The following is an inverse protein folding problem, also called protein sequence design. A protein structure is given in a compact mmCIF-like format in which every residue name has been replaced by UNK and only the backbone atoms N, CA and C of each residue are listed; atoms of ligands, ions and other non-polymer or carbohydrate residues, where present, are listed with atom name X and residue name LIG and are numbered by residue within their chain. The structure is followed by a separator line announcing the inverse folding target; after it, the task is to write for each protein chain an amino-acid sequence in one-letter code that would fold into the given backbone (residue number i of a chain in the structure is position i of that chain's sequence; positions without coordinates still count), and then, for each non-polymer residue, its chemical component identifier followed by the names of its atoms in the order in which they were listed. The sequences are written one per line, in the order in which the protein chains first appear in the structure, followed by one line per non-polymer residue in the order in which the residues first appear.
data_IF_019902704418
#
_entry.id   IF_019902704418
#
_cell.length_a   1.000
_cell.length_b   1.000
_cell.length_c   1.000
_cell.angle_alpha   90.00
_cell.angle_beta   90.00
_cell.angle_gamma   90.00
#
_symmetry.space_group_name_H-M   'P 1'
#
loop_
_entity.id
_entity.type
_entity.pdbx_description
1 polymer ?
#
# COMPACT_ATOMS: atom_id res chain seq x y z
N UNK A 1 12.52 6.15 -2.99
CA UNK A 1 11.84 5.33 -3.12
C UNK A 1 10.19 5.12 -4.37
N UNK A 2 9.26 4.42 -4.23
CA UNK A 2 7.45 4.35 -4.75
C UNK A 2 6.70 3.87 -4.01
N UNK A 3 5.79 4.53 -4.28
CA UNK A 3 4.54 4.33 -3.46
C UNK A 3 3.43 3.27 -4.15
N UNK A 4 3.12 2.18 -3.32
CA UNK A 4 2.16 1.28 -4.31
C UNK A 4 0.84 2.03 -4.63
N UNK A 5 0.53 2.56 -3.64
CA UNK A 5 -0.79 3.59 -3.56
C UNK A 5 -0.27 4.88 -4.75
N UNK A 6 -1.36 5.44 -5.37
CA UNK A 6 -1.28 6.42 -6.24
C UNK A 6 -1.28 7.68 -5.47
N UNK A 7 -0.62 8.90 -6.14
CA UNK A 7 -0.17 9.81 -5.67
C UNK A 7 -2.21 10.67 -5.37
N UNK A 8 -2.56 11.15 -4.23
CA UNK A 8 -3.61 11.21 -3.78
C UNK A 8 -4.10 10.64 -2.27
N UNK A 9 -3.05 9.95 -2.01
CA UNK A 9 -2.98 9.05 -0.57
C UNK A 9 -2.06 10.16 0.06
N UNK A 10 -1.65 9.95 1.22
CA UNK A 10 -0.96 11.24 1.92
C UNK A 10 0.44 10.06 2.33
N UNK A 11 1.84 10.73 1.85
CA UNK A 11 3.12 10.13 1.78
C UNK A 11 3.37 9.24 2.87
N UNK A 12 2.82 9.82 4.00
CA UNK A 12 3.22 9.28 5.58
C UNK A 12 1.90 8.04 5.35
N UNK A 13 0.87 7.57 4.80
CA UNK A 13 -0.09 6.31 4.71
C UNK A 13 0.00 5.73 4.00
N UNK A 14 0.95 6.03 2.82
CA UNK A 14 0.82 5.15 1.39
C UNK A 14 2.17 3.98 2.04
N UNK A 15 2.19 2.87 1.31
CA UNK A 15 3.35 1.69 1.19
C UNK A 15 4.02 1.91 0.33
N UNK A 16 5.13 2.11 0.68
CA UNK A 16 6.75 2.63 0.30
C UNK A 16 7.39 1.13 -0.17
N UNK A 17 7.75 1.25 -1.03
CA UNK A 17 8.67 0.49 -2.03
C UNK A 17 10.38 0.47 -2.02
N UNK A 18 11.32 0.17 -1.94
CA UNK A 18 12.59 0.57 -1.92
C UNK A 18 13.25 -0.68 -2.40
N UNK A 19 14.22 -0.82 -3.60
CA UNK A 19 14.10 0.20 -4.65
C UNK A 19 12.96 0.17 -5.26
N UNK A 20 12.43 1.11 -6.32
CA UNK A 20 11.61 1.51 -7.38
C UNK A 20 10.90 0.51 -7.83
N UNK A 21 10.43 -0.47 -8.62
CA UNK A 21 9.93 -1.54 -9.17
C UNK A 21 9.46 -1.57 -10.22
N UNK A 22 8.32 -0.25 -10.68
CA UNK A 22 7.38 -0.04 -11.65
C UNK A 22 7.59 1.29 -12.19
N UNK A 23 9.01 1.87 -11.71
CA UNK A 23 9.45 3.44 -12.37
C UNK A 23 10.21 3.25 -13.78
N UNK A 24 10.38 3.51 -14.60
CA UNK A 24 11.69 3.53 -15.66
C UNK A 24 12.24 4.30 -15.52
N UNK A 25 13.78 3.69 -16.11
CA UNK A 25 15.29 4.07 -16.06
C UNK A 25 15.55 5.73 -16.27
N UNK A 26 14.46 6.04 -17.77
CA UNK A 26 14.24 7.40 -18.02
C UNK A 26 13.86 8.10 -17.05
N UNK A 27 12.51 7.90 -16.05
CA UNK A 27 11.86 8.80 -15.49
C UNK A 27 13.38 8.82 -14.00
N UNK A 28 13.71 8.01 -13.61
CA UNK A 28 14.65 7.89 -12.37
C UNK A 28 15.30 8.83 -12.44
N UNK A 29 16.28 8.69 -13.64
CA UNK A 29 17.43 9.48 -14.07
C UNK A 29 16.80 11.10 -14.19
N UNK A 30 15.80 11.45 -14.86
CA UNK A 30 15.00 12.79 -14.87
C UNK A 30 14.90 13.51 -13.00
N UNK A 31 14.30 12.82 -12.41
CA UNK A 31 14.34 13.09 -10.91
C UNK A 31 15.42 12.97 -10.15
N UNK A 32 17.04 11.99 -10.56
CA UNK A 32 17.96 12.12 -10.17
C UNK A 32 18.47 13.92 -10.49
N UNK A 33 18.27 14.33 -12.09
CA UNK A 33 18.42 15.51 -12.44
C UNK A 33 17.84 16.53 -11.93
N UNK A 34 16.65 16.39 -11.56
CA UNK A 34 16.19 17.30 -10.74
C UNK A 34 16.16 17.88 -9.41
N UNK A 35 16.55 16.56 -8.56
CA UNK A 35 17.08 16.56 -7.18
C UNK A 35 18.38 17.67 -7.04
N UNK A 36 19.22 17.14 -7.81
CA UNK A 36 20.56 17.83 -7.68
C UNK A 36 20.62 19.42 -8.21
N UNK A 37 19.94 19.58 -9.13
CA UNK A 37 19.54 21.36 -9.14
C UNK A 37 18.72 21.58 -7.84
N UNK A 38 17.60 21.20 -7.38
CA UNK A 38 17.15 21.28 -5.97
C UNK A 38 17.93 21.66 -4.89
N UNK A 39 18.97 20.67 -5.31
CA UNK A 39 20.29 21.01 -3.94
C UNK A 39 20.61 21.74 -3.82
N UNK A 40 21.48 21.85 -5.34
CA UNK A 40 22.50 23.40 -5.38
C UNK A 40 21.80 24.54 -5.30
N UNK A 41 20.09 24.51 -5.65
CA UNK A 41 19.52 26.44 -5.70
C UNK A 41 19.44 26.41 -4.49
N UNK A 42 18.97 25.24 -3.54
CA UNK A 42 18.69 25.77 -1.85
C UNK A 42 20.43 25.39 -0.89
N UNK A 43 21.25 24.80 -1.54
CA UNK A 43 22.84 25.28 -0.62
C UNK A 43 22.66 23.97 0.16
N UNK A 44 22.03 22.92 -0.17
CA UNK A 44 21.51 21.69 1.01
C UNK A 44 22.85 21.52 1.35
N UNK A 45 22.97 21.57 2.88
CA UNK A 45 23.91 20.59 3.31
C UNK A 45 23.36 20.05 5.04
N UNK A 46 23.05 18.74 4.68
CA UNK A 46 22.15 18.04 5.43
C UNK A 46 21.35 17.28 5.04
N UNK A 47 20.25 16.45 5.70
CA UNK A 47 18.98 16.02 5.43
C UNK A 47 17.98 16.92 4.78
N UNK A 48 17.19 16.15 3.97
CA UNK A 48 16.60 16.79 2.74
C UNK A 48 15.65 15.69 2.40
N UNK A 49 14.53 15.95 1.95
CA UNK A 49 13.70 14.69 1.07
C UNK A 49 12.86 15.72 -0.06
N UNK A 50 12.68 15.05 -1.16
CA UNK A 50 11.92 15.28 -1.88
C UNK A 50 10.70 14.74 -2.49
N UNK A 51 9.28 15.44 -2.49
CA UNK A 51 8.39 14.05 -3.38
C UNK A 51 8.12 14.69 -4.26
N UNK A 52 7.52 13.96 -5.70
CA UNK A 52 7.35 14.03 -6.87
C UNK A 52 5.88 12.98 -7.01
N UNK A 53 5.83 13.84 -8.12
CA UNK A 53 4.16 13.18 -8.80
C UNK A 53 5.33 12.40 -10.02
N UNK A 54 5.17 11.42 -10.54
CA UNK A 54 5.19 10.74 -11.78
C UNK A 54 4.35 10.30 -12.58
N UNK A 55 3.95 10.89 -14.06
CA UNK A 55 3.06 9.98 -14.80
C UNK A 55 3.88 9.68 -15.90
N UNK A 56 4.11 8.40 -16.38
CA UNK A 56 4.63 7.89 -16.90
C UNK A 56 5.98 8.67 -17.47
N UNK A 57 6.86 9.79 -17.81
CA UNK A 57 7.81 10.09 -18.13
C UNK A 57 7.51 11.56 -17.77
N UNK A 58 6.54 12.22 -17.44
CA UNK A 58 6.19 13.39 -16.76
C UNK A 58 6.47 13.80 -15.14
N UNK A 59 7.31 14.31 -14.96
CA UNK A 59 7.53 14.53 -13.31
C UNK A 59 7.39 16.00 -13.03
N UNK A 60 6.38 16.24 -12.06
CA UNK A 60 6.39 17.22 -11.03
C UNK A 60 7.48 16.81 -9.57
N UNK A 61 7.77 18.36 -9.51
CA UNK A 61 7.76 18.13 -7.69
C UNK A 61 6.64 18.42 -6.76
N UNK A 62 6.57 17.84 -5.98
CA UNK A 62 5.05 18.50 -4.86
C UNK A 62 5.73 18.98 -4.23
N UNK A 63 6.53 18.64 -3.49
CA UNK A 63 7.50 19.42 -2.23
C UNK A 63 8.91 19.17 -1.96
N UNK A 64 9.49 20.02 -1.37
CA UNK A 64 10.93 19.77 -0.75
C UNK A 64 11.28 20.01 1.04
N UNK A 65 11.53 19.31 1.63
CA UNK A 65 11.33 19.31 2.78
C UNK A 65 13.10 19.21 3.35
N UNK A 66 13.09 20.44 3.68
CA UNK A 66 14.97 20.71 4.48
C UNK A 66 15.29 20.17 5.38
N UNK A 67 14.64 19.07 5.23
CA UNK A 67 15.01 17.90 6.78
C UNK A 67 14.98 16.62 6.62
N UNK A 68 15.32 16.06 7.70
CA UNK A 68 14.83 14.31 7.21
C UNK A 68 13.63 14.34 7.61
N UNK A 69 13.17 12.87 6.40
CA UNK A 69 11.82 12.54 6.42
C UNK A 69 11.53 11.11 7.03
N UNK A 70 10.69 10.88 7.92
CA UNK A 70 10.28 9.53 8.11
C UNK A 70 10.31 8.19 7.53
N UNK A 71 10.79 8.66 6.72
CA UNK A 71 11.04 7.47 5.48
C UNK A 71 13.08 7.27 5.56
N UNK A 72 13.95 8.21 6.24
CA UNK A 72 15.34 7.83 6.71
C UNK A 72 15.80 6.70 7.41
N UNK A 73 15.06 6.41 8.40
CA UNK A 73 15.32 5.05 9.51
C UNK A 73 14.85 4.31 8.29
N UNK A 74 14.15 3.42 7.54
CA UNK A 74 13.52 3.01 6.80
C UNK A 74 14.64 2.83 5.72
N UNK A 75 14.72 3.51 4.68
CA UNK A 75 16.07 3.57 3.81
C UNK A 75 17.23 3.39 4.17
N UNK A 76 17.73 3.73 5.52
CA UNK A 76 19.14 3.51 6.00
C UNK A 76 19.26 1.99 6.33
N UNK A 77 18.18 0.86 6.79
CA UNK A 77 18.22 0.11 7.05
C UNK A 77 18.29 -0.89 5.93
N UNK A 78 17.41 -0.54 5.00
CA UNK A 78 17.46 -1.31 3.26
C UNK A 78 18.93 -1.13 2.47
N UNK A 79 19.72 0.04 2.70
CA UNK A 79 20.71 0.31 2.14
C UNK A 79 22.12 -0.29 2.99
N UNK A 80 21.92 -0.42 4.29
CA UNK A 80 22.92 -0.80 5.14
C UNK A 80 23.81 0.79 5.92
N UNK A 81 22.95 1.89 5.00
CA UNK A 81 23.79 3.15 5.15
C UNK A 81 23.37 3.62 6.11
N UNK A 82 24.06 4.79 7.09
CA UNK A 82 23.21 5.53 8.14
C UNK A 82 23.03 6.85 7.99
N UNK A 83 22.48 7.03 6.77
CA UNK A 83 21.83 8.56 6.44
C UNK A 83 22.04 9.97 7.76
N UNK A 84 21.16 9.32 8.76
CA UNK A 84 21.45 10.25 9.70
C UNK A 84 22.69 10.45 10.58
N UNK A 85 24.00 9.53 10.60
CA UNK A 85 25.29 10.07 10.57
C UNK A 85 26.13 10.30 9.67
N UNK A 86 25.63 10.20 8.30
CA UNK A 86 26.53 11.08 7.50
C UNK A 86 25.55 12.54 7.40
N UNK A 87 24.59 12.40 7.09
CA UNK A 87 23.59 13.89 7.66
C UNK A 87 24.47 14.67 8.27
N UNK A 88 24.75 13.94 10.07
CA UNK A 88 25.05 15.06 10.81
C UNK A 88 26.52 15.16 10.88
N UNK A 89 27.76 14.01 10.29
CA UNK A 89 28.77 14.52 9.76
C UNK A 89 29.06 15.67 9.14
N UNK A 90 28.43 15.53 8.11
CA UNK A 90 28.17 16.51 6.61
C UNK A 90 27.93 18.27 7.35
N UNK A 91 26.75 17.97 8.34
CA UNK A 91 26.60 19.14 8.83
C UNK A 91 27.73 19.80 10.03
N UNK A 92 27.99 19.24 10.47
CA UNK A 92 29.62 19.72 11.87
C UNK A 92 30.69 20.02 10.94
N UNK A 93 30.75 19.35 9.87
CA UNK A 93 32.04 19.58 9.12
C UNK A 93 32.98 18.18 9.35
N UNK A 94 32.90 17.23 9.62
CA UNK A 94 33.30 16.00 9.77
C UNK A 94 33.87 15.17 8.50
N UNK A 95 34.65 15.19 8.62
CA UNK A 95 34.83 13.90 7.12
C UNK A 95 33.94 12.81 6.94
N UNK A 96 33.08 12.67 5.90
CA UNK A 96 32.21 11.61 5.73
C UNK A 96 32.96 10.88 4.70
N UNK A 97 32.20 9.61 4.27
CA UNK A 97 32.57 8.87 2.93
C UNK A 97 31.63 8.60 2.11
N UNK A 98 31.65 9.54 1.02
CA UNK A 98 30.45 9.32 0.16
C UNK A 98 30.06 8.23 -0.58
N UNK A 99 28.68 7.77 -0.42
CA UNK A 99 28.57 6.36 -0.68
C UNK A 99 28.59 5.77 -1.98
N UNK A 100 29.31 4.71 -2.38
CA UNK A 100 29.68 4.54 -4.01
C UNK A 100 28.14 4.18 -4.74
N UNK A 101 27.87 4.49 -5.87
CA UNK A 101 26.73 4.11 -6.97
C UNK A 101 25.73 3.09 -7.17
N UNK A 102 26.91 2.07 -6.87
CA UNK A 102 26.51 0.58 -6.85
C UNK A 102 25.82 0.42 -5.70
N UNK A 103 25.58 1.05 -4.12
CA UNK A 103 25.15 0.84 -3.00
C UNK A 103 23.65 0.98 -2.99
N UNK A 104 23.43 1.26 -4.48
CA UNK A 104 21.34 1.58 -4.60
C UNK A 104 21.05 0.02 -5.55
N UNK A 105 21.97 -0.54 -6.20
CA UNK A 105 21.63 -2.02 -6.72
C UNK A 105 21.46 -3.19 -5.61
N UNK A 106 20.27 -3.45 -5.02
CA UNK A 106 20.46 -4.47 -4.34
C UNK A 106 19.54 -5.48 -4.84
N UNK A 107 19.79 -6.70 -4.32
CA UNK A 107 19.18 -8.14 -4.73
C UNK A 107 17.70 -8.56 -3.63
N UNK A 108 17.21 -7.80 -3.35
CA UNK A 108 16.17 -7.56 -2.49
C UNK A 108 15.18 -6.57 -2.07
N UNK A 109 14.27 -6.24 -1.78
CA UNK A 109 13.20 -5.10 -1.91
C UNK A 109 12.51 -5.04 -0.58
N UNK A 110 13.00 -3.93 0.25
CA UNK A 110 12.12 -3.52 1.42
C UNK A 110 10.55 -2.66 1.24
N UNK A 111 10.08 -3.17 1.80
CA UNK A 111 8.64 -2.56 1.74
C UNK A 111 8.31 -1.98 3.36
N UNK A 112 7.52 -0.39 3.32
CA UNK A 112 7.85 0.09 4.68
C UNK A 112 5.79 0.50 4.27
N UNK A 113 5.33 -0.48 5.35
CA UNK A 113 3.65 -0.29 5.09
C UNK A 113 3.17 0.18 6.70
N UNK A 114 2.16 1.06 6.76
CA UNK A 114 1.32 2.15 7.89
C UNK A 114 0.88 1.06 8.76
N UNK A 115 0.97 1.11 9.85
CA UNK A 115 -0.49 1.08 11.15
C UNK A 115 -0.78 2.05 11.29
N UNK A 116 -2.17 1.85 11.56
CA UNK A 116 -3.27 2.33 11.83
C UNK A 116 -3.95 2.07 13.01
N UNK A 117 -4.70 2.94 13.79
CA UNK A 117 -5.08 2.94 15.22
C UNK A 117 -6.76 2.94 14.83
N UNK A 118 -7.03 2.33 13.56
CA UNK A 118 -8.75 3.22 13.34
C UNK A 118 -9.46 1.75 14.60
N UNK A 119 -9.06 1.37 15.04
CA UNK A 119 -9.66 0.10 16.41
C UNK A 119 -9.89 1.06 17.18
N UNK A 120 -9.24 1.64 18.10
CA UNK A 120 -8.84 2.78 18.87
C UNK A 120 -10.12 4.17 18.76
N UNK A 121 -10.19 4.10 17.43
CA UNK A 121 -10.77 5.45 17.14
C UNK A 121 -12.45 5.07 16.78
N UNK A 122 -13.27 5.20 18.07
CA UNK A 122 -15.00 5.01 17.70
C UNK A 122 -15.48 5.76 16.65
N UNK A 123 -16.24 5.85 15.41
CA UNK A 123 -16.59 6.35 14.76
C UNK A 123 -15.80 7.11 13.38
N UNK A 124 -14.30 6.80 13.56
CA UNK A 124 -13.38 7.26 12.48
C UNK A 124 -13.73 6.52 11.42
N UNK A 125 -14.27 7.36 10.12
CA UNK A 125 -14.33 6.54 8.65
C UNK A 125 -12.50 5.68 8.73
N UNK A 126 -12.27 4.28 8.37
CA UNK A 126 -10.93 4.02 7.91
C UNK A 126 -10.70 4.15 6.41
N UNK A 127 -11.01 5.28 5.80
CA UNK A 127 -10.35 5.72 4.63
C UNK A 127 -8.83 6.18 4.68
N UNK A 128 -8.15 5.97 3.84
CA UNK A 128 -6.76 6.80 3.54
C UNK A 128 -7.46 7.87 2.63
N UNK A 129 -6.59 9.15 3.23
CA UNK A 129 -6.98 10.44 2.24
C UNK A 129 -5.60 11.22 2.28
N UNK A 130 -5.89 12.75 2.08
CA UNK A 130 -4.51 13.39 1.53
C UNK A 130 -3.80 13.76 2.81
N UNK A 131 -4.68 13.65 3.98
CA UNK A 131 -4.14 13.79 5.43
C UNK A 131 -3.46 12.48 6.18
N UNK A 132 -2.78 12.95 6.71
CA UNK A 132 -2.21 11.27 7.68
C UNK A 132 -3.16 10.90 8.51
N UNK A 133 -3.13 9.50 8.51
CA UNK A 133 -4.45 8.64 9.61
C UNK A 133 -3.26 7.46 10.81
N UNK A 134 -2.03 7.56 9.58
CA UNK A 134 -1.60 6.40 10.35
C UNK A 134 -0.66 6.70 11.72
N UNK A 135 -0.11 5.78 12.64
CA UNK A 135 0.50 6.32 14.15
C UNK A 135 2.14 5.47 13.91
N UNK A 136 2.23 4.35 13.45
CA UNK A 136 2.83 3.52 13.06
C UNK A 136 3.37 3.44 11.75
N UNK A 137 4.89 2.48 11.88
CA UNK A 137 4.83 2.05 10.43
C UNK A 137 5.53 0.56 10.39
N UNK A 138 5.89 -0.70 9.95
CA UNK A 138 6.42 -1.47 9.67
C UNK A 138 7.63 -1.65 8.69
N UNK A 139 8.54 -2.03 8.61
CA UNK A 139 9.34 -2.33 7.44
C UNK A 139 9.68 -3.51 7.44
N UNK A 140 9.68 -4.21 6.36
CA UNK A 140 10.12 -5.67 6.19
C UNK A 140 11.06 -5.36 5.16
N UNK A 141 12.01 -6.74 4.69
CA UNK A 141 12.69 -6.90 3.62
C UNK A 141 12.46 -8.54 2.81
N UNK A 142 12.34 -8.74 2.15
CA UNK A 142 12.12 -9.59 0.76
C UNK A 142 12.83 -9.95 -0.47
N UNK A 143 13.57 -11.01 -0.96
CA UNK A 143 13.87 -11.36 -1.69
C UNK A 143 13.36 -10.85 -3.42
N UNK A 144 12.16 -10.74 -3.11
CA UNK A 144 11.00 -10.08 -3.76
C UNK A 144 9.94 -9.40 -3.71
N UNK A 145 9.71 -8.68 -4.36
CA UNK A 145 8.27 -7.89 -3.90
C UNK A 145 7.21 -8.38 -3.15
N UNK A 146 6.81 -9.35 -3.80
CA UNK A 146 5.39 -10.22 -3.19
C UNK A 146 5.75 -10.79 -1.81
N UNK A 147 6.75 -11.43 -1.56
CA UNK A 147 7.44 -11.21 0.07
C UNK A 147 7.43 -10.93 0.89
N UNK A 148 7.99 -9.23 0.04
CA UNK A 148 7.73 -8.25 1.26
C UNK A 148 6.87 -7.35 1.26
N UNK A 149 5.67 -7.77 0.57
CA UNK A 149 3.96 -7.21 0.75
C UNK A 149 3.63 -8.20 1.94
N UNK A 150 4.10 -9.29 1.52
CA UNK A 150 3.55 -10.23 2.41
C UNK A 150 3.64 -10.37 3.75
N UNK A 151 4.77 -10.33 4.12
CA UNK A 151 5.64 -10.04 5.40
C UNK A 151 5.13 -8.60 6.05
N UNK A 152 4.91 -7.32 5.25
CA UNK A 152 4.79 -5.77 6.13
C UNK A 152 3.50 -6.27 6.19
N UNK A 153 2.43 -6.42 5.45
CA UNK A 153 1.04 -6.91 5.79
C UNK A 153 0.59 -7.80 6.38
N UNK A 154 1.31 -8.81 6.88
CA UNK A 154 1.04 -9.57 7.62
C UNK A 154 1.71 -9.18 9.46
N UNK A 155 2.59 -8.60 9.43
CA UNK A 155 3.39 -7.92 10.20
C UNK A 155 2.80 -6.67 10.88
N UNK A 156 1.62 -5.84 10.19
CA UNK A 156 0.77 -4.55 10.37
C UNK A 156 -0.14 -5.29 11.31
N UNK A 157 -0.36 -6.38 11.29
CA UNK A 157 -1.59 -7.36 11.67
C UNK A 157 -2.84 -7.90 10.61
N UNK A 158 -2.39 -7.67 9.68
CA UNK A 158 -3.59 -8.45 8.31
C UNK A 158 -3.13 -10.15 8.25
N UNK A 159 -4.31 -10.40 8.11
CA UNK A 159 -4.27 -12.00 8.09
C UNK A 159 -4.78 -12.60 6.65
N UNK A 160 -4.20 -13.46 6.10
CA UNK A 160 -4.38 -14.12 4.53
C UNK A 160 -5.85 -14.49 5.06
N UNK A 161 -6.60 -14.46 4.04
CA UNK A 161 -8.39 -14.90 4.17
C UNK A 161 -7.86 -16.25 4.00
N UNK A 162 -9.06 -17.03 4.69
CA UNK A 162 -9.14 -18.33 4.03
C UNK A 162 -10.32 -18.71 2.86
N UNK A 163 -11.08 -18.20 2.70
CA UNK A 163 -11.83 -18.43 1.58
C UNK A 163 -12.89 -17.14 1.10
N UNK A 164 -13.46 -16.67 1.94
CA UNK A 164 -14.07 -15.81 1.57
C UNK A 164 -13.77 -14.48 1.74
N UNK A 165 -14.17 -13.91 0.63
CA UNK A 165 -13.88 -12.21 -0.19
C UNK A 165 -14.91 -11.23 -0.32
N UNK A 166 -15.18 -10.30 0.15
CA UNK A 166 -15.95 -9.29 -0.53
C UNK A 166 -15.54 -7.95 -0.90
N UNK A 167 -15.77 -7.68 -2.05
CA UNK A 167 -15.28 -6.72 -2.78
C UNK A 167 -15.89 -5.48 -3.57
N UNK A 168 -16.32 -4.81 -2.80
CA UNK A 168 -16.36 -3.39 -3.30
C UNK A 168 -15.51 -2.28 -4.18
N UNK A 169 -15.53 -2.69 -5.61
CA UNK A 169 -13.98 -2.02 -6.36
C UNK A 169 -14.18 -0.44 -6.81
N UNK A 170 -14.91 0.08 -6.03
CA UNK A 170 -14.99 1.94 -7.09
C UNK A 170 -15.59 1.88 -8.57
N UNK A 171 -14.49 2.74 -9.02
CA UNK A 171 -15.46 3.25 -10.40
C UNK A 171 -14.73 1.89 -11.20
N UNK A 172 -14.66 2.66 -12.65
CA UNK A 172 -13.99 1.73 -13.70
C UNK A 172 -12.79 1.48 -13.70
N UNK A 173 -11.99 2.35 -13.64
CA UNK A 173 -10.51 2.29 -13.26
C UNK A 173 -9.76 1.28 -12.41
N UNK A 174 -10.27 1.45 -10.99
CA UNK A 174 -10.02 0.32 -10.03
C UNK A 174 -11.17 -0.47 -10.02
N UNK A 175 -11.96 -1.34 -10.74
CA UNK A 175 -12.24 -2.36 -11.15
C UNK A 175 -11.34 -2.88 -12.24
N UNK A 176 -10.90 -2.17 -13.08
CA UNK A 176 -9.95 -2.88 -13.80
C UNK A 176 -8.50 -2.82 -13.15
N UNK A 177 -8.02 -2.65 -12.62
CA UNK A 177 -6.90 -2.47 -11.82
C UNK A 177 -6.74 -3.59 -10.74
N UNK A 178 -8.08 -4.22 -10.82
CA UNK A 178 -7.86 -4.97 -9.88
C UNK A 178 -8.69 -6.45 -10.17
N UNK A 179 -9.16 -6.80 -11.71
CA UNK A 179 -9.51 -7.58 -12.54
C UNK A 179 -8.28 -8.40 -12.29
N UNK A 180 -7.44 -8.43 -13.00
CA UNK A 180 -6.41 -10.14 -12.48
C UNK A 180 -6.35 -10.33 -11.28
N UNK A 181 -6.24 -9.37 -10.28
CA UNK A 181 -6.50 -9.93 -9.40
C UNK A 181 -7.84 -10.86 -8.85
N UNK A 182 -8.88 -10.25 -8.99
CA UNK A 182 -9.89 -11.37 -8.79
C UNK A 182 -9.93 -12.49 -9.51
N UNK A 183 -9.64 -12.54 -10.97
CA UNK A 183 -9.60 -13.67 -12.05
C UNK A 183 -8.25 -14.72 -10.69
N UNK A 184 -7.23 -14.30 -10.20
CA UNK A 184 -6.29 -15.39 -9.20
C UNK A 184 -6.94 -15.40 -8.34
N UNK A 185 -8.43 -15.47 -7.50
CA UNK A 185 -8.76 -15.46 -6.29
C UNK A 185 -9.60 -16.85 -6.83
N UNK A 186 -10.15 -16.49 -8.04
CA UNK A 186 -11.27 -17.54 -8.21
C UNK A 186 -10.39 -19.04 -8.79
N UNK A 187 -9.42 -18.45 -9.97
CA UNK A 187 -8.46 -19.45 -10.25
C UNK A 187 -8.06 -20.24 -8.65
N UNK A 188 -7.89 -19.85 -7.45
CA UNK A 188 -6.82 -20.34 -6.97
C UNK A 188 -8.50 -21.01 -4.96
N UNK A 189 -9.48 -21.01 -5.63
CA UNK A 189 -11.28 -21.12 -5.10
C UNK A 189 -11.27 -20.58 -4.06
N UNK A 190 -11.03 -18.90 -3.90
CA UNK A 190 -11.74 -18.38 -2.87
C UNK A 190 -13.27 -18.11 -3.49
N UNK A 191 -13.94 -17.90 -2.58
CA UNK A 191 -15.48 -17.45 -3.07
C UNK A 191 -15.25 -15.93 -2.87
N UNK A 192 -15.77 -15.58 -4.29
CA UNK A 192 -15.68 -13.98 -4.30
C UNK A 192 -16.99 -13.24 -4.05
N UNK A 193 -17.11 -12.56 -2.80
CA UNK A 193 -18.48 -11.86 -2.59
C UNK A 193 -18.87 -10.43 -3.37
N UNK A 194 -19.63 -9.73 -4.60
CA UNK A 194 -19.30 -8.52 -4.84
C UNK A 194 -20.98 -7.37 -4.65
N UNK A 195 -20.18 -6.23 -4.33
CA UNK A 195 -21.99 -5.42 -4.12
C UNK A 195 -22.42 -5.19 -5.91
N UNK A 196 -23.70 -4.61 -6.02
CA UNK A 196 -23.85 -4.74 -7.62
C UNK A 196 -23.32 -4.77 -8.47
N UNK A 197 -22.59 -3.41 -8.61
CA UNK A 197 -21.53 -3.23 -9.67
C UNK A 197 -20.17 -3.39 -10.00
N UNK A 198 -19.45 -3.96 -8.98
CA UNK A 198 -18.32 -4.83 -8.75
C UNK A 198 -18.84 -5.97 -9.34
N UNK A 199 -20.44 -6.84 -8.80
CA UNK A 199 -20.73 -8.29 -9.12
C UNK A 199 -20.89 -8.30 -10.77
N UNK A 200 -21.66 -7.20 -11.64
CA UNK A 200 -21.93 -6.87 -12.60
C UNK A 200 -20.90 -6.93 -13.38
N UNK A 201 -19.68 -6.45 -12.79
CA UNK A 201 -18.27 -6.19 -13.56
C UNK A 201 -17.34 -7.72 -13.68
N UNK A 202 -17.66 -8.09 -12.79
CA UNK A 202 -16.86 -9.88 -12.30
C UNK A 202 -17.83 -10.92 -13.09
N UNK A 203 -18.56 -10.54 -13.36
CA UNK A 203 -19.77 -11.76 -14.37
C UNK A 203 -19.32 -11.13 -15.63
N UNK A 204 -19.45 -10.17 -16.27
CA UNK A 204 -19.00 -9.56 -17.55
C UNK A 204 -17.76 -9.69 -17.90
N UNK A 205 -16.74 -10.69 -17.02
CA UNK A 205 -15.46 -11.01 -17.46
C UNK A 205 -15.20 -12.32 -17.07
N UNK A 206 -16.54 -13.16 -17.05
CA UNK A 206 -16.16 -14.61 -16.39
C UNK A 206 -15.83 -14.91 -15.10
N UNK A 207 -15.89 -14.11 -13.79
CA UNK A 207 -15.93 -14.17 -12.59
C UNK A 207 -16.28 -14.39 -11.85
N UNK A 208 -16.82 -16.24 -11.44
CA UNK A 208 -18.14 -16.44 -10.58
C UNK A 208 -18.01 -15.51 -9.39
N UNK A 209 -18.73 -14.73 -8.86
CA UNK A 209 -18.97 -13.73 -7.74
C UNK A 209 -20.93 -13.94 -7.25
N UNK A 210 -20.84 -14.12 -6.25
CA UNK A 210 -22.00 -13.86 -5.12
C UNK A 210 -22.25 -12.48 -5.35
N UNK A 211 -23.62 -11.93 -5.85
CA UNK A 211 -23.93 -10.54 -5.56
C UNK A 211 -24.27 -10.69 -3.95
N UNK A 212 -23.93 -9.49 -3.56
CA UNK A 212 -24.12 -8.96 -1.60
C UNK A 212 -24.88 -7.77 -1.78
N UNK A 213 -25.34 -7.35 -1.06
CA UNK A 213 -26.56 -6.00 -0.43
C UNK A 213 -26.04 -5.64 -0.08
N UNK A 214 -26.49 -4.16 -0.07
CA UNK A 214 -26.28 -3.34 1.64
C UNK A 214 -27.04 -3.07 2.27
N UNK A 215 -27.12 -2.63 2.88
CA UNK A 215 -28.03 -2.29 4.19
C UNK A 215 -29.69 -1.06 4.11
N UNK A 216 -29.12 -0.43 2.92
CA UNK A 216 -30.24 0.55 2.16
C UNK A 216 -30.79 -0.78 0.98
N UNK A 217 -30.64 -2.05 1.04
CA UNK A 217 -31.47 -2.73 0.22
C UNK A 217 -32.36 -3.82 1.15
N UNK A 218 -33.11 -3.36 2.32
CA UNK A 218 -33.01 -4.47 3.16
C UNK A 218 -34.12 -5.75 3.21
N UNK A 219 -34.92 -5.17 1.98
CA UNK A 219 -35.60 -6.81 1.02
C UNK A 219 -34.87 -7.76 0.66
N UNK A 220 -33.29 -7.63 0.21
CA UNK A 220 -32.48 -8.40 -0.17
C UNK A 220 -31.32 -8.96 0.54
N UNK A 221 -31.04 -10.56 -0.21
CA UNK A 221 -30.45 -11.23 0.70
C UNK A 221 -29.35 -11.74 -0.41
N UNK A 222 -28.05 -11.94 -0.22
CA UNK A 222 -27.19 -11.94 1.27
C UNK A 222 -27.37 -10.63 1.64
N UNK A 223 -27.28 -9.90 3.04
CA UNK A 223 -26.67 -8.83 3.50
C UNK A 223 -25.14 -8.63 3.61
N UNK A 224 -24.24 -7.38 3.19
CA UNK A 224 -22.96 -7.45 3.53
C UNK A 224 -22.85 -7.23 4.83
N UNK A 225 -23.43 -6.50 6.02
CA UNK A 225 -23.31 -6.40 7.42
C UNK A 225 -23.23 -7.71 8.10
N UNK A 226 -24.59 -8.49 7.40
CA UNK A 226 -24.73 -9.86 7.81
C UNK A 226 -23.52 -11.15 8.10
N UNK A 227 -23.19 -10.74 6.98
CA UNK A 227 -22.18 -11.89 6.46
C UNK A 227 -20.75 -11.03 7.44
N UNK A 228 -20.63 -10.11 7.72
CA UNK A 228 -19.82 -9.42 8.41
C UNK A 228 -19.51 -9.91 9.52
N UNK A 229 -20.87 -9.67 10.44
CA UNK A 229 -21.45 -9.72 11.59
C UNK A 229 -21.17 -11.35 12.30
N UNK A 230 -21.77 -12.00 10.94
CA UNK A 230 -21.55 -13.56 11.60
C UNK A 230 -19.91 -13.98 10.92
N UNK A 231 -19.07 -13.34 10.32
CA UNK A 231 -17.55 -13.70 10.44
C UNK A 231 -17.41 -14.70 9.15
N UNK A 232 -18.63 -14.70 8.36
CA UNK A 232 -18.32 -15.02 7.13
C UNK A 232 -17.46 -14.66 5.87
N UNK A 233 -16.88 -13.22 6.00
CA UNK A 233 -15.82 -12.98 5.57
C UNK A 233 -14.83 -12.88 5.93
N UNK A 234 -13.59 -13.42 5.23
CA UNK A 234 -12.13 -13.18 5.98
C UNK A 234 -11.53 -12.10 5.49
N UNK A 235 -12.01 -11.60 4.59
CA UNK A 235 -11.20 -10.29 4.17
C UNK A 235 -12.16 -9.18 3.28
N UNK A 236 -11.80 -7.72 3.01
CA UNK A 236 -12.76 -6.85 2.51
C UNK A 236 -11.96 -6.13 2.07
N UNK A 237 -12.58 -5.75 0.59
CA UNK A 237 -11.56 -4.75 -0.27
C UNK A 237 -13.04 -3.34 -0.44
N UNK A 238 -12.58 -2.43 -0.03
CA UNK A 238 -13.60 -1.83 -0.11
C UNK A 238 -13.25 0.13 -0.38
N UNK A 239 -13.38 0.06 -1.92
CA UNK A 239 -12.28 1.36 -2.37
C UNK A 239 -13.84 2.12 -2.58
N UNK A 240 -13.68 3.47 -1.97
CA UNK A 240 -15.00 4.35 -2.47
C UNK A 240 -14.68 5.23 -3.74
N UNK A 241 -15.85 4.77 -3.96
CA UNK A 241 -16.29 5.21 -5.44
C UNK A 241 -16.41 6.82 -5.85
N UNK A 242 -17.16 7.54 -5.11
CA UNK A 242 -17.57 9.27 -4.93
C UNK A 242 -18.16 9.81 -3.90
N UNK A 243 -18.14 10.96 -3.38
CA UNK A 243 -18.83 11.62 -2.24
C UNK A 243 -20.10 11.56 -2.43
N UNK A 244 -20.78 10.75 -2.95
CA UNK A 244 -22.40 10.70 -2.84
C UNK A 244 -22.81 10.22 -1.31
N UNK A 245 -23.89 10.51 -0.47
CA UNK A 245 -23.92 10.44 0.79
C UNK A 245 -24.22 8.76 0.77
N UNK A 246 -25.11 8.15 -0.16
CA UNK A 246 -25.40 6.94 -0.20
C UNK A 246 -23.83 5.95 0.24
N UNK A 247 -23.02 5.98 -1.04
CA UNK A 247 -21.76 5.75 -0.93
C UNK A 247 -20.80 5.74 0.20
N UNK A 248 -20.67 6.56 0.47
CA UNK A 248 -20.38 7.18 2.14
C UNK A 248 -20.77 6.23 3.08
N UNK A 249 -21.96 6.31 3.19
CA UNK A 249 -22.70 5.80 4.30
C UNK A 249 -22.39 4.26 4.58
N UNK A 250 -22.73 4.00 3.27
CA UNK A 250 -23.06 2.23 2.99
C UNK A 250 -21.14 1.45 3.38
N UNK A 251 -20.47 2.26 2.53
CA UNK A 251 -19.02 2.57 2.32
C UNK A 251 -18.68 2.39 3.66
N UNK A 252 -18.98 3.67 4.48
CA UNK A 252 -18.41 3.64 5.72
C UNK A 252 -19.05 2.68 6.86
N UNK A 253 -20.15 2.09 6.88
CA UNK A 253 -20.98 0.87 8.04
C UNK A 253 -19.95 -0.44 7.64
N UNK A 254 -19.87 -0.57 6.32
CA UNK A 254 -19.21 -2.39 5.87
C UNK A 254 -17.75 -1.66 6.08
N UNK A 255 -16.90 -0.50 6.04
CA UNK A 255 -15.55 -0.47 6.75
C UNK A 255 -15.21 -0.62 7.77
N UNK A 256 -16.60 0.33 8.37
CA UNK A 256 -16.26 0.17 10.04
C UNK A 256 -16.69 -1.43 10.48
N UNK A 257 -17.60 -1.62 10.32
CA UNK A 257 -18.06 -3.40 10.32
C UNK A 257 -16.64 -4.42 10.40
N UNK A 258 -16.14 -4.25 9.31
CA UNK A 258 -14.78 -4.91 9.18
C UNK A 258 -13.79 -4.51 9.91
N UNK A 259 -13.37 -3.35 10.34
CA UNK A 259 -12.36 -3.37 11.62
C UNK A 259 -12.68 -3.43 12.87
N UNK A 260 -14.10 -3.35 13.20
CA UNK A 260 -14.68 -3.87 14.37
C UNK A 260 -14.46 -5.39 15.04
N UNK A 261 -15.21 -6.06 13.55
CA UNK A 261 -14.91 -7.17 14.02
C UNK A 261 -13.71 -8.12 13.40
N UNK A 262 -12.68 -6.99 13.29
CA UNK A 262 -11.16 -7.33 13.13
C UNK A 262 -11.32 -8.12 11.92
N UNK A 263 -11.78 -7.74 11.34
CA UNK A 263 -11.98 -8.37 9.44
C UNK A 263 -11.06 -7.71 8.76
N UNK A 264 -9.50 -7.81 7.90
CA UNK A 264 -8.51 -7.56 7.16
C UNK A 264 -9.60 -6.41 5.89
N UNK A 265 -9.35 -5.11 6.16
CA UNK A 265 -9.99 -3.88 5.25
C UNK A 265 -8.90 -3.32 4.64
N UNK A 266 -8.45 -3.40 3.07
CA UNK A 266 -8.17 -2.68 2.17
C UNK A 266 -8.88 -1.94 1.40
N UNK A 267 -8.57 -0.22 1.36
CA UNK A 267 -9.12 0.69 0.68
C UNK A 267 -8.85 1.09 -0.09
N UNK A 268 -7.94 0.90 -0.62
CA UNK A 268 -6.94 0.99 -2.03
C UNK A 268 -6.83 0.20 -3.54
N UNK A 269 -7.21 0.12 -4.33
CA UNK A 269 -7.08 -1.14 -5.32
C UNK A 269 -5.81 -1.67 -5.66
N UNK A 270 -4.81 -0.87 -5.85
CA UNK A 270 -3.29 -1.35 -6.09
C UNK A 270 -2.30 -1.96 -4.76
N UNK A 271 -2.87 -1.68 -3.32
CA UNK A 271 -2.25 -2.65 -2.55
C UNK A 271 -3.30 -3.73 -2.42
N UNK A 272 -4.62 -3.19 -2.34
CA UNK A 272 -5.12 -4.63 -2.82
C UNK A 272 -4.57 -5.56 -3.96
N UNK A 273 -4.08 -5.69 -4.64
CA UNK A 273 -3.79 -6.02 -5.90
C UNK A 273 -2.93 -6.96 -5.58
N UNK A 274 -1.48 -6.06 -5.07
CA UNK A 274 -0.68 -6.41 -4.79
C UNK A 274 -0.27 -7.04 -3.65
N UNK A 275 -1.45 -6.91 -2.48
CA UNK A 275 -1.37 -8.16 -1.62
C UNK A 275 -1.46 -9.51 -1.98
N UNK A 276 -3.46 -9.47 -2.88
CA UNK A 276 -3.71 -10.60 -3.22
C UNK A 276 -2.67 -11.06 -4.30
N UNK A 277 -1.80 -11.02 -4.93
CA UNK A 277 -0.78 -11.27 -6.05
C UNK A 277 0.01 -12.15 -5.25
N UNK A 278 0.23 -11.40 -4.08
CA UNK A 278 1.22 -12.06 -2.82
C UNK A 278 1.07 -13.31 -2.31
N UNK A 279 -0.19 -13.48 -1.83
CA UNK A 279 -0.72 -14.26 -0.91
C UNK A 279 -1.18 -15.67 -1.75
N UNK A 280 -1.67 -15.10 -3.09
CA UNK A 280 -1.87 -15.93 -4.18
C UNK A 280 -0.61 -16.89 -4.75
N UNK A 281 0.67 -16.00 -4.51
CA UNK A 281 1.76 -16.81 -5.44
C UNK A 281 2.76 -17.11 -4.64
N UNK A 282 2.70 -16.97 -3.47
CA UNK A 282 3.79 -17.43 -2.50
C UNK A 282 3.15 -17.93 -1.26
N UNK A 283 3.44 -19.26 -1.02
CA UNK A 283 2.90 -19.66 0.15
C UNK A 283 3.74 -19.64 1.50
N UNK A 284 2.69 -19.70 2.72
CA UNK A 284 3.62 -19.22 3.57
C UNK A 284 4.89 -19.80 4.63
N UNK A 285 4.50 -21.32 3.76
CA UNK A 285 5.63 -21.74 3.96
C UNK A 285 6.85 -21.75 3.57
N UNK A 286 6.71 -21.14 2.32
CA UNK A 286 8.10 -20.74 1.81
C UNK A 286 8.29 -19.12 1.68
N UNK A 287 7.55 -18.36 2.97
CA UNK A 287 8.23 -16.70 3.08
C UNK A 287 9.26 -17.19 4.00
N UNK A 288 10.73 -16.73 3.65
CA UNK A 288 11.61 -17.03 4.29
C UNK A 288 11.99 -15.61 5.53
N UNK A 289 12.62 -16.12 6.49
CA UNK A 289 12.80 -15.53 7.78
C UNK A 289 14.20 -15.35 7.86
N UNK A 290 14.87 -14.07 7.24
CA UNK A 290 15.99 -14.20 7.33
C UNK A 290 16.77 -13.00 8.41
N UNK A 291 17.62 -13.09 9.05
CA UNK A 291 18.55 -12.06 9.58
C UNK A 291 18.33 -10.82 8.82
N UNK A 292 18.72 -9.62 9.11
CA UNK A 292 18.89 -8.48 8.27
C UNK A 292 20.61 -8.56 7.58
N UNK A 293 21.65 -8.75 8.30
CA UNK A 293 22.68 -9.42 7.86
C UNK A 293 22.59 -10.11 6.42
N UNK A 294 21.89 -11.02 6.50
CA UNK A 294 21.63 -12.26 4.90
C UNK A 294 21.14 -11.31 3.64
N UNK A 295 20.74 -10.36 4.15
CA UNK A 295 19.95 -9.48 2.95
C UNK A 295 21.26 -8.54 2.46
N UNK A 296 21.73 -9.25 1.10
CA UNK A 296 23.46 -8.57 0.71
C UNK A 296 22.76 -7.52 -0.33
#
# INVERSE_FOLDING_TARGET
SEHIEFAGVHSGDATIQFPPQKLYVETARRIKKIARKIAEALQITGPFNIQFLAKENDIKVIECNLRASRSFPFVSKVLKINFIELATKAMIGEPYEIPHKSAFDLDYVGIKASQFSFARLLKADPVLGVDMASTGEVGCLGDDTNEAILKSMLSVGYRIPEKNILLSTGDAKNKADLLAAAKLLANKGYNLFATGGSHKYLVENNIPATRVYWPTEPSMEPQAMDMLTNKQIDMVVNIPKNLTQEELENGYKVRRAAVDFNIPLITNARLASAFISAFCNVPLDKIQIKSWDEYK
#
